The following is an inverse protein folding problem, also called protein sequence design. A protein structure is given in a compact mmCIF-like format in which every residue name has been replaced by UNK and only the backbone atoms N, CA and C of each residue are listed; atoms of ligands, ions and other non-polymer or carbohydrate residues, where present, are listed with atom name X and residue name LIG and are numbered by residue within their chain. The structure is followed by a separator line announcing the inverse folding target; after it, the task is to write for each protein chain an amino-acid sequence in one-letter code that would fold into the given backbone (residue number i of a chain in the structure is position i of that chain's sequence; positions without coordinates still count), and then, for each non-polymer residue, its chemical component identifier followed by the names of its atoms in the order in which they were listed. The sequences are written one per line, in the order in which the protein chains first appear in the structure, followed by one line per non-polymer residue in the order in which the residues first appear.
data_IF_015038564713
#
_entry.id   IF_015038564713
#
_cell.length_a   1.000
_cell.length_b   1.000
_cell.length_c   1.000
_cell.angle_alpha   90.00
_cell.angle_beta   90.00
_cell.angle_gamma   90.00
#
_symmetry.space_group_name_H-M   'P 1'
#
loop_
_entity.id
_entity.type
_entity.pdbx_description
1 polymer ?
#
# COMPACT_ATOMS: atom_id res chain seq x y z
N UNK A 1 -6.91 -7.07 11.46
CA UNK A 1 -5.76 -6.86 12.68
C UNK A 1 -4.39 -7.01 12.33
N UNK A 2 -3.56 -6.58 13.05
CA UNK A 2 -2.08 -6.35 12.40
C UNK A 2 -1.79 -8.14 13.03
N UNK A 3 -1.07 -8.67 11.58
CA UNK A 3 -0.67 -10.35 11.58
C UNK A 3 0.43 -10.11 12.85
N UNK A 4 0.48 -11.34 13.11
CA UNK A 4 2.02 -11.79 13.91
C UNK A 4 2.44 -12.79 13.56
N UNK A 5 3.66 -12.62 13.46
CA UNK A 5 4.47 -13.97 13.12
C UNK A 5 4.94 -15.00 13.87
N UNK A 6 5.70 -15.88 13.59
CA UNK A 6 5.94 -17.13 14.55
C UNK A 6 6.29 -16.77 16.16
N UNK A 7 6.84 -15.46 16.41
CA UNK A 7 7.31 -15.23 17.77
C UNK A 7 6.26 -14.72 18.64
N UNK A 8 4.99 -14.23 17.77
CA UNK A 8 3.84 -13.34 18.16
C UNK A 8 4.32 -11.47 18.65
N UNK A 9 5.73 -10.95 17.50
CA UNK A 9 5.40 -9.98 17.45
C UNK A 9 5.15 -9.40 15.94
N UNK A 10 4.18 -8.07 16.18
CA UNK A 10 4.01 -7.50 14.96
C UNK A 10 4.20 -7.63 13.63
N UNK A 11 3.59 -8.34 12.46
CA UNK A 11 4.65 -8.19 11.17
C UNK A 11 4.32 -6.52 10.54
N UNK A 12 5.02 -5.61 11.07
CA UNK A 12 5.33 -4.63 10.54
C UNK A 12 6.94 -3.60 10.78
N UNK A 13 7.83 -4.07 9.42
CA UNK A 13 8.67 -3.62 8.64
C UNK A 13 8.78 -2.45 7.64
N UNK A 14 9.77 -2.08 8.18
CA UNK A 14 10.46 -0.79 7.41
C UNK A 14 10.81 -0.98 5.71
N UNK A 15 9.74 -0.41 4.95
CA UNK A 15 9.57 0.11 3.89
C UNK A 15 10.46 1.21 3.12
N UNK A 16 11.18 0.29 1.93
CA UNK A 16 12.15 1.72 1.36
C UNK A 16 11.90 1.58 -0.42
N UNK A 17 11.15 2.36 -1.17
CA UNK A 17 10.93 2.42 -2.09
C UNK A 17 11.98 3.06 -2.52
N UNK A 18 11.66 3.32 -4.35
CA UNK A 18 13.01 4.12 -5.32
C UNK A 18 11.80 4.59 -6.35
N UNK A 19 11.75 5.65 -6.23
CA UNK A 19 10.35 6.09 -7.88
C UNK A 19 11.55 7.09 -8.39
N UNK A 20 11.43 6.79 -9.63
CA UNK A 20 12.18 7.57 -10.87
C UNK A 20 11.22 8.61 -10.95
N UNK A 21 12.19 10.07 -10.84
CA UNK A 21 11.66 11.81 -11.33
C UNK A 21 11.74 11.96 -12.19
N UNK A 22 11.88 11.22 -13.33
CA UNK A 22 11.80 11.20 -14.99
C UNK A 22 12.21 12.11 -15.25
N UNK A 23 13.48 12.98 -14.96
CA UNK A 23 14.21 13.85 -15.34
C UNK A 23 15.19 13.62 -16.42
N UNK A 24 15.89 12.43 -16.58
CA UNK A 24 16.33 11.94 -17.38
C UNK A 24 16.18 12.42 -19.18
N UNK A 25 14.48 12.39 -19.18
CA UNK A 25 13.97 12.75 -20.80
C UNK A 25 13.81 14.28 -20.76
N UNK A 26 14.15 15.20 -19.73
CA UNK A 26 13.57 16.64 -20.04
C UNK A 26 15.13 17.39 -20.91
N UNK A 27 15.24 18.50 -20.96
CA UNK A 27 16.03 19.24 -21.69
C UNK A 27 17.11 19.22 -20.62
N UNK A 28 17.10 19.47 -19.68
CA UNK A 28 18.19 19.93 -18.37
C UNK A 28 18.81 18.39 -18.08
N UNK A 29 18.00 17.31 -18.14
CA UNK A 29 18.17 16.04 -18.14
C UNK A 29 19.54 15.81 -19.38
N UNK A 30 19.04 15.97 -20.36
CA UNK A 30 19.95 15.84 -21.62
C UNK A 30 21.30 16.34 -21.58
N UNK A 31 21.04 17.92 -21.19
CA UNK A 31 22.44 19.25 -21.53
C UNK A 31 23.63 18.82 -19.88
N UNK A 32 22.34 17.97 -18.87
CA UNK A 32 23.43 17.54 -17.79
C UNK A 32 24.08 16.67 -18.08
N UNK A 33 23.68 16.00 -18.60
CA UNK A 33 23.83 14.47 -18.77
C UNK A 33 23.51 13.34 -17.69
N UNK A 34 22.36 13.69 -17.27
CA UNK A 34 21.65 12.62 -15.79
C UNK A 34 20.90 11.34 -16.58
N UNK A 35 21.93 10.69 -15.92
CA UNK A 35 21.39 9.38 -16.35
C UNK A 35 20.16 8.69 -15.55
N UNK A 36 20.10 8.91 -14.27
CA UNK A 36 19.54 8.57 -13.56
C UNK A 36 19.14 9.22 -12.28
N UNK A 37 17.67 9.77 -12.03
CA UNK A 37 17.45 10.37 -10.62
C UNK A 37 16.10 9.22 -10.15
N UNK A 38 16.38 9.10 -8.51
CA UNK A 38 15.82 8.46 -7.96
C UNK A 38 15.37 9.41 -7.03
N UNK A 39 13.97 9.35 -6.24
CA UNK A 39 13.66 9.80 -5.38
C UNK A 39 13.49 8.78 -4.13
N UNK A 40 14.20 8.72 -3.28
CA UNK A 40 13.75 8.01 -2.13
C UNK A 40 12.55 7.74 -1.61
N UNK A 41 12.44 7.01 -1.16
CA UNK A 41 10.63 6.77 -0.22
C UNK A 41 10.98 6.40 0.65
N UNK A 42 10.58 5.96 2.14
CA UNK A 42 10.80 5.44 3.31
C UNK A 42 9.18 4.91 3.81
N UNK A 43 8.85 4.23 4.21
CA UNK A 43 7.83 4.36 5.18
C UNK A 43 7.74 3.09 5.71
N UNK A 44 6.40 2.27 6.14
CA UNK A 44 6.22 0.60 6.63
C UNK A 44 5.58 -0.08 5.54
N UNK A 45 5.86 -1.14 5.71
CA UNK A 45 5.33 -2.74 5.04
C UNK A 45 4.73 -3.15 6.37
N UNK A 46 3.17 -3.19 6.39
CA UNK A 46 2.34 -3.47 7.73
C UNK A 46 1.95 -4.93 6.65
N UNK A 47 1.64 -6.33 7.55
CA UNK A 47 0.72 -7.67 7.52
C UNK A 47 -0.32 -7.35 8.08
N UNK A 48 -1.80 -7.40 7.21
CA UNK A 48 -2.69 -7.49 8.16
C UNK A 48 -3.55 -8.96 8.13
N UNK A 49 -4.39 -8.93 9.36
CA UNK A 49 -5.40 -10.40 8.60
C UNK A 49 -7.01 -9.78 8.99
N UNK A 50 -7.90 -10.53 8.22
CA UNK A 50 -9.13 -10.17 7.88
C UNK A 50 -9.72 -10.63 9.01
N UNK A 51 -10.43 -10.12 9.82
CA UNK A 51 -11.16 -11.05 10.94
C UNK A 51 -13.01 -10.80 10.20
N UNK A 52 -13.86 -11.60 10.40
CA UNK A 52 -14.75 -11.39 9.97
C UNK A 52 -15.64 -12.06 10.70
N UNK A 53 -15.57 -12.78 11.86
CA UNK A 53 -16.43 -13.19 13.37
C UNK A 53 -17.07 -11.79 13.40
N UNK A 54 -17.31 -10.75 13.27
CA UNK A 54 -19.00 -10.01 13.73
C UNK A 54 -19.28 -9.63 11.98
N UNK A 55 -18.68 -9.53 11.02
CA UNK A 55 -19.61 -8.95 9.74
C UNK A 55 -20.27 -10.48 9.31
N UNK A 56 -20.11 -11.74 9.68
CA UNK A 56 -20.91 -12.56 8.91
C UNK A 56 -22.16 -12.75 10.34
N UNK A 57 -22.04 -12.19 11.28
CA UNK A 57 -22.96 -12.46 12.16
C UNK A 57 -24.27 -11.28 11.81
N UNK A 58 -23.95 -10.13 11.38
CA UNK A 58 -24.85 -8.81 10.75
C UNK A 58 -25.66 -9.42 9.60
N UNK A 59 -27.33 -9.33 9.80
CA UNK A 59 -27.77 -9.68 8.32
C UNK A 59 -27.80 -9.29 7.16
N UNK A 60 -27.16 -7.92 7.10
CA UNK A 60 -27.22 -6.63 5.96
C UNK A 60 -25.63 -6.46 5.38
N UNK A 61 -24.41 -7.51 6.10
CA UNK A 61 -23.16 -6.89 5.58
C UNK A 61 -22.63 -8.10 4.68
N UNK A 62 -21.65 -6.61 4.02
CA UNK A 62 -20.99 -7.58 3.08
C UNK A 62 -19.63 -7.73 3.51
N UNK A 63 -18.92 -8.92 3.17
CA UNK A 63 -17.80 -9.50 4.13
C UNK A 63 -17.13 -9.56 3.14
N UNK A 64 -15.66 -9.06 2.74
CA UNK A 64 -14.55 -9.96 2.30
C UNK A 64 -13.87 -11.35 2.78
N UNK A 65 -13.82 -12.27 1.68
CA UNK A 65 -13.61 -13.53 2.59
C UNK A 65 -12.37 -14.43 1.63
N UNK A 66 -11.83 -13.33 0.84
CA UNK A 66 -10.38 -13.03 0.73
C UNK A 66 -9.26 -11.63 1.04
N UNK A 67 -8.23 -11.63 1.07
CA UNK A 67 -7.35 -10.74 1.13
C UNK A 67 -7.52 -9.93 0.32
N UNK A 68 -7.51 -10.64 -1.29
CA UNK A 68 -7.36 -10.28 -2.39
C UNK A 68 -8.49 -9.19 -2.97
N UNK A 69 -9.54 -9.80 -2.27
CA UNK A 69 -10.81 -8.78 -2.54
C UNK A 69 -10.44 -7.76 -1.80
N UNK A 70 -10.28 -7.66 -0.64
CA UNK A 70 -10.37 -6.54 0.02
C UNK A 70 -9.45 -5.68 -0.86
N UNK A 71 -8.16 -6.18 -1.18
CA UNK A 71 -7.07 -5.26 -1.66
C UNK A 71 -7.29 -4.54 -2.91
N UNK A 72 -7.91 -5.32 -3.85
CA UNK A 72 -8.91 -4.82 -5.13
C UNK A 72 -10.04 -3.81 -4.32
N UNK A 73 -11.01 -4.34 -3.91
CA UNK A 73 -12.15 -3.01 -3.20
C UNK A 73 -10.88 -1.68 -2.62
N UNK A 74 -9.83 -1.74 -2.00
CA UNK A 74 -9.40 -0.78 -1.87
C UNK A 74 -8.56 0.06 -3.16
N UNK A 75 -8.06 -0.78 -3.72
CA UNK A 75 -7.28 0.07 -4.90
C UNK A 75 -8.36 0.98 -5.66
N UNK A 76 -9.65 0.53 -5.99
CA UNK A 76 -10.65 0.82 -6.86
C UNK A 76 -11.09 1.93 -6.55
N UNK A 77 -11.30 1.81 -4.55
CA UNK A 77 -11.74 2.98 -3.84
C UNK A 77 -10.61 4.00 -4.25
N UNK A 78 -9.34 3.81 -4.25
CA UNK A 78 -8.41 4.73 -4.09
C UNK A 78 -8.47 5.53 -5.81
N UNK A 79 -8.55 4.85 -6.61
CA UNK A 79 -8.97 5.28 -8.71
C UNK A 79 -9.74 6.23 -8.39
N UNK A 80 -11.14 5.69 -7.51
CA UNK A 80 -12.65 6.76 -7.98
C UNK A 80 -13.08 7.52 -6.77
N UNK A 81 -12.08 7.70 -5.62
CA UNK A 81 -12.39 8.22 -4.22
C UNK A 81 -11.13 8.45 -3.17
N UNK A 82 -10.97 9.67 -2.58
CA UNK A 82 -9.58 9.92 -1.48
C UNK A 82 -9.91 9.05 -0.23
N UNK A 83 -9.05 7.89 -0.23
CA UNK A 83 -9.34 7.14 1.03
C UNK A 83 -8.60 8.73 1.87
N UNK A 84 -8.24 7.99 3.30
CA UNK A 84 -7.86 9.16 4.33
C UNK A 84 -6.45 9.54 3.88
N UNK A 85 -6.38 10.67 4.66
CA UNK A 85 -4.96 11.36 4.22
C UNK A 85 -3.82 11.01 5.18
N UNK A 86 -4.41 10.37 6.44
CA UNK A 86 -3.82 10.92 7.91
C UNK A 86 -2.70 9.20 7.53
N UNK A 87 -3.29 8.31 6.89
CA UNK A 87 -2.43 7.25 6.52
C UNK A 87 -2.30 7.10 4.56
N UNK A 88 -1.50 7.55 4.24
CA UNK A 88 -1.41 7.47 3.22
C UNK A 88 -0.68 5.61 3.16
N UNK A 89 -1.61 5.34 2.33
CA UNK A 89 -0.95 3.76 1.72
C UNK A 89 -0.67 4.11 0.20
N UNK A 90 0.42 3.66 0.08
CA UNK A 90 1.24 3.49 -1.45
C UNK A 90 0.43 2.24 -2.70
N UNK A 91 0.76 1.01 -1.46
CA UNK A 91 0.43 0.25 -2.57
C UNK A 91 -0.45 -1.18 -1.36
N UNK A 92 -1.34 -1.66 -2.35
CA UNK A 92 -1.50 -3.00 -0.98
C UNK A 92 -1.96 -4.27 -1.93
N UNK A 93 -1.80 -5.11 -1.66
CA UNK A 93 -1.67 -6.62 -1.91
C UNK A 93 -2.54 -7.80 -0.54
N UNK A 94 -2.65 -8.40 -2.00
CA UNK A 94 -4.08 -9.37 -0.78
C UNK A 94 -3.85 -11.19 -1.28
#
# INVERSE_FOLDING_TARGET
LIKKDHLGNDMVYPWKGTTDIGLQDTEFGKQHQIVFTERGQSGVQVYLEIDNRKCTTLSSSECFFSASEAADFLAATASKHSLSKDFPIYQVKG
#
